data_IF_227065132120
#
_entry.id   IF_227065132120
#
_cell.length_a   1.000
_cell.length_b   1.000
_cell.length_c   1.000
_cell.angle_alpha   90.00
_cell.angle_beta   90.00
_cell.angle_gamma   90.00
#
_symmetry.space_group_name_H-M   'P 1'
#
loop_
_entity.id
_entity.type
_entity.pdbx_description
1 polymer ?
#
# COMPACT_ATOMS: atom_id res chain seq x y z
N UNK A 1 20.90 2.50 -19.26
CA UNK A 1 21.22 2.56 -17.95
C UNK A 1 20.15 2.52 -17.24
N UNK A 2 19.72 2.15 -15.83
CA UNK A 2 18.48 1.90 -14.81
C UNK A 2 18.77 2.71 -13.71
N UNK A 3 17.50 3.02 -13.15
CA UNK A 3 18.11 3.87 -11.85
C UNK A 3 17.00 3.67 -10.85
N UNK A 4 16.71 3.21 -10.14
CA UNK A 4 15.75 3.26 -9.00
C UNK A 4 15.51 4.29 -7.62
N UNK A 5 14.77 5.05 -7.60
CA UNK A 5 14.25 6.31 -6.77
C UNK A 5 13.23 5.19 -5.27
N UNK A 6 13.82 5.93 -4.33
CA UNK A 6 12.84 5.67 -3.74
C UNK A 6 12.77 7.17 -2.75
N UNK A 7 11.11 6.84 -3.08
CA UNK A 7 10.23 8.61 -2.49
C UNK A 7 9.39 8.39 -1.05
N UNK A 8 9.75 8.79 0.00
CA UNK A 8 9.03 9.23 0.67
C UNK A 8 7.44 10.46 0.55
N UNK A 9 6.43 9.97 0.40
CA UNK A 9 5.54 10.61 -0.14
C UNK A 9 4.81 11.28 1.02
N UNK A 10 5.45 11.32 2.67
CA UNK A 10 4.78 11.96 3.38
C UNK A 10 4.98 13.67 3.39
N UNK A 11 5.75 14.25 2.34
CA UNK A 11 5.68 15.71 2.13
C UNK A 11 4.61 16.39 1.04
N UNK A 12 4.29 17.39 0.59
CA UNK A 12 3.26 17.37 -0.39
C UNK A 12 4.33 17.81 -1.43
N UNK A 13 5.78 18.22 -1.08
CA UNK A 13 6.72 18.28 -2.63
C UNK A 13 6.74 16.98 -3.16
N UNK A 14 7.02 15.76 -2.40
CA UNK A 14 7.15 14.67 -2.84
C UNK A 14 5.77 13.53 -3.68
N UNK A 15 4.75 14.28 -2.93
CA UNK A 15 3.66 13.52 -3.62
C UNK A 15 3.65 14.10 -5.20
N UNK A 16 3.83 15.64 -5.37
CA UNK A 16 3.58 16.55 -6.84
C UNK A 16 5.22 15.97 -7.37
N UNK A 17 6.30 15.13 -6.98
CA UNK A 17 7.44 15.30 -8.04
C UNK A 17 7.00 13.69 -8.32
N UNK A 18 6.53 12.69 -7.37
CA UNK A 18 5.57 11.29 -7.61
C UNK A 18 4.77 11.43 -8.83
N UNK A 19 3.65 12.28 -8.92
CA UNK A 19 2.79 12.40 -10.18
C UNK A 19 3.35 13.18 -11.37
N UNK A 20 4.38 14.10 -11.14
CA UNK A 20 4.97 14.35 -12.48
C UNK A 20 5.86 13.31 -12.90
N UNK A 21 6.05 12.21 -12.37
CA UNK A 21 7.14 11.17 -12.88
C UNK A 21 6.31 10.39 -13.47
N UNK A 22 5.16 10.35 -13.07
CA UNK A 22 3.85 9.56 -13.97
C UNK A 22 3.29 9.63 -14.65
N UNK A 23 3.88 11.30 -15.29
CA UNK A 23 2.96 11.86 -16.55
C UNK A 23 4.20 11.71 -17.75
N UNK A 24 5.93 11.34 -17.82
CA UNK A 24 6.76 11.09 -18.28
C UNK A 24 6.61 9.73 -18.83
N UNK A 25 7.02 9.34 -20.62
CA UNK A 25 6.95 8.28 -20.82
C UNK A 25 7.51 7.11 -20.72
N UNK A 26 8.88 7.95 -19.88
CA UNK A 26 10.24 6.74 -19.97
C UNK A 26 10.40 6.66 -18.57
N UNK A 27 9.66 6.95 -17.51
CA UNK A 27 9.48 6.39 -16.43
C UNK A 27 8.31 5.31 -16.32
N UNK A 28 9.02 4.14 -15.42
CA UNK A 28 7.95 2.51 -15.22
C UNK A 28 8.12 3.03 -13.57
N UNK A 29 6.67 3.59 -13.25
CA UNK A 29 6.27 3.08 -11.52
C UNK A 29 5.64 2.04 -11.34
N UNK A 30 7.19 1.14 -10.67
CA UNK A 30 6.47 0.00 -9.65
C UNK A 30 5.50 -0.27 -9.01
N UNK A 31 3.86 0.46 -8.91
CA UNK A 31 3.56 -0.01 -7.76
C UNK A 31 3.24 -1.12 -7.65
N UNK A 32 3.48 -1.77 -5.73
CA UNK A 32 3.64 -2.47 -5.27
C UNK A 32 2.28 -3.04 -5.57
N UNK A 33 1.78 -3.76 -6.32
CA UNK A 33 0.60 -4.48 -6.15
C UNK A 33 0.30 -5.12 -5.02
N UNK A 34 -0.76 -4.77 -4.11
CA UNK A 34 -1.50 -5.53 -3.31
C UNK A 34 -1.66 -6.73 -3.53
N UNK A 35 -1.10 -7.97 -3.19
CA UNK A 35 -1.50 -9.20 -3.57
C UNK A 35 -2.91 -9.97 -3.27
N UNK A 36 -3.37 -10.55 -3.69
CA UNK A 36 -4.71 -10.66 -4.33
C UNK A 36 -5.61 -11.08 -2.62
N UNK A 37 -4.61 -11.54 -1.72
CA UNK A 37 -5.13 -11.39 -0.23
C UNK A 37 -5.48 -10.51 0.40
N UNK A 38 -4.25 -10.00 0.38
CA UNK A 38 -4.68 -8.01 0.74
C UNK A 38 -5.71 -7.41 0.52
N UNK A 39 -5.76 -7.31 -0.52
CA UNK A 39 -6.78 -6.77 -2.00
C UNK A 39 -8.56 -7.17 -0.69
N UNK A 40 -8.74 -8.26 -1.12
CA UNK A 40 -9.55 -8.77 -0.14
C UNK A 40 -9.87 -8.78 1.11
N UNK A 41 -8.87 -8.66 1.90
CA UNK A 41 -8.95 -8.55 3.40
C UNK A 41 -9.39 -6.78 3.49
N UNK A 42 -8.83 -6.02 2.84
CA UNK A 42 -9.16 -4.44 2.48
C UNK A 42 -10.87 -4.26 2.09
N UNK A 43 -10.73 -5.43 1.19
CA UNK A 43 -12.26 -5.15 0.78
C UNK A 43 -13.44 -5.51 2.30
N UNK A 44 -13.05 -6.62 2.64
CA UNK A 44 -13.93 -7.27 4.00
C UNK A 44 -14.09 -6.09 4.75
N UNK A 45 -13.13 -5.61 5.15
CA UNK A 45 -12.93 -4.48 6.58
C UNK A 45 -13.98 -3.50 5.67
N UNK A 46 -14.18 -2.66 4.30
CA UNK A 46 -14.97 -1.84 3.87
C UNK A 46 -15.84 -2.02 3.51
N UNK A 47 -16.23 -3.19 3.44
CA UNK A 47 -17.73 -3.90 3.93
C UNK A 47 -18.65 -4.04 5.16
N UNK A 48 -17.37 -3.75 6.34
CA UNK A 48 -17.97 -4.19 7.52
C UNK A 48 -18.11 -5.68 7.77
N UNK A 49 -17.51 -6.68 6.93
CA UNK A 49 -17.11 -7.82 7.65
C UNK A 49 -16.57 -8.11 8.57
N UNK A 50 -14.96 -7.05 8.38
CA UNK A 50 -13.89 -7.05 9.48
C UNK A 50 -14.42 -7.10 10.94
N UNK A 51 -13.85 -7.69 11.81
CA UNK A 51 -14.14 -7.37 13.18
C UNK A 51 -13.01 -7.06 14.04
N UNK A 52 -12.68 -5.82 14.87
CA UNK A 52 -12.00 -5.34 15.32
C UNK A 52 -11.12 -6.45 16.83
N UNK A 53 -9.85 -6.84 16.28
CA UNK A 53 -9.66 -8.08 17.90
C UNK A 53 -8.85 -7.12 18.41
N UNK A 54 -8.00 -7.38 19.65
CA UNK A 54 -7.06 -6.91 20.44
C UNK A 54 -5.80 -7.83 19.87
N UNK A 55 -4.23 -7.21 20.25
CA UNK A 55 -3.61 -8.31 20.07
C UNK A 55 -3.21 -9.92 20.91
N UNK A 56 -3.54 -9.49 22.08
CA UNK A 56 -3.98 -10.28 23.55
C UNK A 56 -5.12 -11.04 22.88
N UNK A 57 -6.18 -11.25 22.09
CA UNK A 57 -7.36 -11.76 22.14
C UNK A 57 -7.04 -12.56 20.90
N UNK A 58 -6.40 -11.88 19.83
CA UNK A 58 -5.88 -12.80 18.78
C UNK A 58 -5.01 -13.50 19.46
N UNK A 59 -4.08 -13.84 20.18
CA UNK A 59 -3.11 -14.16 20.27
C UNK A 59 -3.34 -15.96 21.26
N UNK A 60 -4.70 -15.99 21.66
CA UNK A 60 -5.50 -17.03 22.37
C UNK A 60 -6.12 -17.70 21.64
N UNK A 61 -6.32 -17.05 20.13
CA UNK A 61 -7.06 -17.85 19.27
C UNK A 61 -6.14 -19.00 18.38
N UNK A 62 -4.85 -18.68 18.49
CA UNK A 62 -3.53 -19.41 17.86
C UNK A 62 -2.82 -20.89 18.52
N UNK A 63 -3.33 -20.29 19.72
CA UNK A 63 -2.96 -21.91 20.88
C UNK A 63 -4.01 -22.88 20.46
#
# INVERSE_FOLDING_TARGET
>A
MEITIKIDQRSKQAKAFYEYLKSLPFVKVEEKELNKVTKEAMEEVENGKATKVSLSEFRKQLS
#
